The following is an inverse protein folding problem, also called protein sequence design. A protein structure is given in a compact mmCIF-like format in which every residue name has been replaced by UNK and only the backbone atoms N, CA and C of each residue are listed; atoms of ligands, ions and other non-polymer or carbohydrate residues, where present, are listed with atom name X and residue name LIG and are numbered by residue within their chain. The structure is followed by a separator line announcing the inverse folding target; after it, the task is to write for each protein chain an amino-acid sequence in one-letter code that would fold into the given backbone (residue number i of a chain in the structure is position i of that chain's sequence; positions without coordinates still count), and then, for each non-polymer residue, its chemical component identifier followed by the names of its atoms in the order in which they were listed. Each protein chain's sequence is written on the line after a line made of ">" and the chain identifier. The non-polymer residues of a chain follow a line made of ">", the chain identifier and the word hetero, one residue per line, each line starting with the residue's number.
data_IF_370136408697
#
_entry.id   IF_370136408697
#
_cell.length_a   1.000
_cell.length_b   1.000
_cell.length_c   1.000
_cell.angle_alpha   90.00
_cell.angle_beta   90.00
_cell.angle_gamma   90.00
#
_symmetry.space_group_name_H-M   'P 1'
#
loop_
_entity.id
_entity.type
_entity.pdbx_description
1 polymer ?
#
# COMPACT_ATOMS: atom_id res chain seq x y z
N UNK A 1 -24.16 -28.19 -2.42
CA UNK A 1 -22.84 -27.36 -1.81
C UNK A 1 -23.46 -26.07 -1.20
N UNK A 2 -23.12 -25.34 -0.21
CA UNK A 2 -23.42 -24.50 -0.05
C UNK A 2 -23.44 -23.36 -0.43
N UNK A 3 -24.36 -22.26 -0.77
CA UNK A 3 -24.43 -21.13 -1.61
C UNK A 3 -23.14 -20.25 -1.06
N UNK A 4 -21.86 -19.73 -1.77
CA UNK A 4 -21.12 -18.56 -1.30
C UNK A 4 -21.54 -17.41 -1.48
N UNK A 5 -20.50 -16.88 -0.21
CA UNK A 5 -21.28 -15.77 0.14
C UNK A 5 -20.77 -14.54 -0.30
N UNK A 6 -20.99 -13.27 -0.56
CA UNK A 6 -20.49 -12.35 -1.67
C UNK A 6 -19.01 -11.90 -0.46
N UNK A 7 -17.94 -11.57 -0.79
CA UNK A 7 -17.01 -10.58 -0.30
C UNK A 7 -16.50 -9.32 -1.07
N UNK A 8 -17.25 -8.24 -0.82
CA UNK A 8 -16.50 -6.96 -1.57
C UNK A 8 -15.00 -6.67 -0.90
N UNK A 9 -14.52 -6.52 -1.53
CA UNK A 9 -13.35 -6.14 -1.24
C UNK A 9 -12.94 -4.52 -1.94
N UNK A 10 -12.38 -3.75 -1.60
CA UNK A 10 -11.86 -2.57 -2.03
C UNK A 10 -10.57 -2.02 -1.64
N UNK A 11 -10.08 -1.45 -2.58
CA UNK A 11 -8.35 -0.62 -1.87
C UNK A 11 -8.54 0.66 -2.32
N UNK A 12 -7.27 1.81 -2.08
CA UNK A 12 -7.84 3.20 -2.12
C UNK A 12 -6.65 2.90 -3.70
N UNK A 13 -6.18 2.43 -4.19
CA UNK A 13 -5.27 2.66 -5.59
C UNK A 13 -4.93 0.90 -6.06
N UNK A 14 -4.89 1.12 -7.46
CA UNK A 14 -4.42 -0.43 -7.64
C UNK A 14 -3.33 -0.54 -7.67
N UNK A 15 -2.21 -1.21 -7.56
CA UNK A 15 -1.09 -1.80 -7.31
C UNK A 15 -0.67 -3.44 -6.29
N UNK A 16 0.73 -3.88 -7.14
CA UNK A 16 0.94 -4.56 -6.24
C UNK A 16 1.73 -4.74 -5.14
N UNK A 17 1.42 -4.15 -4.62
CA UNK A 17 1.85 -3.64 -3.18
C UNK A 17 0.57 -4.56 -2.79
N UNK A 18 -1.04 -4.61 -3.11
CA UNK A 18 -1.62 -5.44 -2.36
C UNK A 18 -1.74 -7.21 -2.69
N UNK A 19 -0.70 -7.47 -3.24
CA UNK A 19 -0.44 -8.66 -3.90
C UNK A 19 -1.51 -9.85 -2.65
N UNK A 20 -0.94 -9.43 -1.10
CA UNK A 20 -2.12 -10.20 -0.54
C UNK A 20 -3.11 -10.82 -0.74
N UNK A 21 -4.25 -9.51 -0.85
CA UNK A 21 -5.09 -9.31 -1.23
C UNK A 21 -5.68 -9.88 -2.95
N UNK A 22 -4.99 -9.80 -3.71
CA UNK A 22 -5.21 -10.23 -5.10
C UNK A 22 -4.58 -11.63 -5.16
N UNK A 23 -3.70 -11.94 -3.97
CA UNK A 23 -3.31 -13.58 -4.47
C UNK A 23 -4.74 -14.16 -3.70
N UNK A 24 -5.30 -13.25 -2.51
CA UNK A 24 -6.69 -14.11 -1.95
C UNK A 24 -7.47 -14.81 -2.65
N UNK A 25 -8.02 -13.54 -4.15
CA UNK A 25 -8.79 -13.84 -5.06
C UNK A 25 -8.18 -15.20 -6.26
N UNK A 26 -6.85 -14.77 -7.08
CA UNK A 26 -6.81 -15.80 -7.60
C UNK A 26 -6.17 -16.51 -7.48
N UNK A 27 -5.37 -17.10 -6.30
CA UNK A 27 -4.64 -18.27 -5.63
C UNK A 27 -5.79 -19.37 -5.11
N UNK A 28 -7.34 -18.66 -5.26
CA UNK A 28 -8.44 -19.25 -5.20
C UNK A 28 -8.65 -19.80 -3.36
N UNK A 29 -7.59 -18.72 -2.47
CA UNK A 29 -7.84 -18.65 -1.31
C UNK A 29 -9.29 -18.22 -0.57
N UNK A 30 -10.13 -17.25 -0.90
CA UNK A 30 -10.97 -16.73 -0.42
C UNK A 30 -12.56 -17.64 -0.83
N UNK A 31 -12.18 -18.54 -2.20
CA UNK A 31 -12.58 -19.34 -2.55
C UNK A 31 -13.05 -20.50 -1.99
N UNK A 32 -12.00 -21.19 -1.63
CA UNK A 32 -11.95 -22.19 -0.52
C UNK A 32 -12.90 -21.98 0.95
N UNK A 33 -12.65 -20.79 1.14
CA UNK A 33 -13.79 -20.23 2.70
C UNK A 33 -14.83 -20.35 1.99
N UNK A 34 -15.53 -20.33 0.98
CA UNK A 34 -16.92 -20.35 0.61
C UNK A 34 -17.19 -18.48 0.16
N UNK A 35 -16.31 -17.99 0.02
CA UNK A 35 -16.70 -16.43 -0.34
C UNK A 35 -16.44 -16.56 -2.37
N UNK A 36 -17.62 -15.56 -2.63
CA UNK A 36 -17.56 -15.01 -4.09
C UNK A 36 -16.37 -13.32 -3.80
N UNK A 37 -15.24 -13.41 -3.91
CA UNK A 37 -14.52 -12.03 -3.90
C UNK A 37 -14.82 -11.45 -5.30
N UNK A 38 -15.71 -9.67 -4.64
CA UNK A 38 -14.83 -8.83 -5.45
C UNK A 38 -13.64 -7.75 -5.28
N UNK A 39 -13.10 -7.67 -6.37
CA UNK A 39 -12.06 -6.39 -5.94
C UNK A 39 -12.28 -4.76 -6.65
N UNK A 40 -12.63 -4.08 -5.72
CA UNK A 40 -12.83 -2.45 -6.63
C UNK A 40 -11.85 -1.27 -6.08
N UNK A 41 -11.71 -0.39 -6.58
CA UNK A 41 -10.79 0.51 -6.60
C UNK A 41 -11.64 1.69 -5.98
N UNK A 42 -11.18 2.56 -4.92
CA UNK A 42 -12.07 3.54 -3.89
C UNK A 42 -12.56 4.38 -5.42
N UNK A 43 -14.22 4.85 -5.15
CA UNK A 43 -14.33 5.71 -6.17
C UNK A 43 -14.16 7.16 -5.83
N UNK A 44 -14.02 7.89 -6.71
CA UNK A 44 -13.99 9.43 -6.58
C UNK A 44 -14.70 9.91 -6.00
N UNK A 45 -14.22 10.44 -5.02
CA UNK A 45 -15.21 11.54 -3.54
C UNK A 45 -15.67 10.95 -2.53
N UNK A 46 -15.52 9.43 -2.41
CA UNK A 46 -16.00 8.73 -1.45
C UNK A 46 -14.58 8.65 -0.40
N UNK A 47 -15.37 7.84 0.69
CA UNK A 47 -14.24 7.95 1.96
C UNK A 47 -14.56 6.26 2.06
N UNK A 48 -13.01 5.43 2.56
CA UNK A 48 -13.45 4.30 3.67
C UNK A 48 -14.79 4.09 4.49
N UNK A 49 -14.82 5.14 5.02
CA UNK A 49 -15.74 4.74 6.59
C UNK A 49 -17.00 5.01 5.53
N UNK A 50 -17.28 5.82 4.81
CA UNK A 50 -18.81 5.83 3.80
C UNK A 50 -18.97 4.38 3.13
N UNK A 51 -17.92 4.28 2.71
CA UNK A 51 -18.73 3.20 2.07
C UNK A 51 -18.32 1.56 2.78
N UNK A 52 -17.43 1.22 4.02
CA UNK A 52 -17.84 0.24 4.96
C UNK A 52 -19.40 0.59 5.71
N UNK A 53 -19.85 1.92 5.97
CA UNK A 53 -21.02 2.33 6.71
C UNK A 53 -21.98 1.78 6.07
N UNK A 54 -21.55 2.50 4.92
CA UNK A 54 -23.10 1.86 3.77
C UNK A 54 -23.20 0.41 3.53
N UNK A 55 -22.79 -0.54 3.94
CA UNK A 55 -22.19 -1.87 3.93
C UNK A 55 -21.97 -2.45 2.05
N UNK A 56 -21.68 -1.40 1.38
CA UNK A 56 -21.14 -1.65 0.17
C UNK A 56 -19.71 -2.38 -0.29
N UNK A 57 -19.49 -2.30 0.92
CA UNK A 57 -17.74 -3.24 1.48
C UNK A 57 -17.82 -3.49 2.41
N UNK A 58 -17.03 -4.98 2.49
CA UNK A 58 -17.05 -5.75 3.33
C UNK A 58 -15.59 -5.53 4.64
N UNK A 59 -14.60 -5.28 3.45
CA UNK A 59 -13.23 -4.96 3.83
C UNK A 59 -12.69 -3.90 3.09
N UNK A 60 -11.55 -3.23 3.57
CA UNK A 60 -10.99 -2.08 2.96
C UNK A 60 -9.37 -2.23 2.91
N UNK A 61 -8.76 -2.28 2.15
CA UNK A 61 -7.23 -1.78 2.18
C UNK A 61 -7.73 -0.26 2.77
N UNK A 62 -6.92 -0.08 3.64
CA UNK A 62 -6.46 1.71 4.03
C UNK A 62 -4.97 1.27 5.08
N UNK A 63 -4.99 2.80 5.75
CA UNK A 63 -3.72 2.86 6.57
C UNK A 63 -4.62 2.94 8.31
N UNK A 64 -3.57 2.74 9.13
CA UNK A 64 -4.06 3.08 10.15
C UNK A 64 -3.99 4.11 10.67
N UNK A 65 -3.48 5.25 9.40
CA UNK A 65 -3.86 6.54 9.88
C UNK A 65 -5.35 7.02 8.95
N UNK A 66 -5.80 6.86 8.32
CA UNK A 66 -7.18 6.52 7.79
C UNK A 66 -8.19 6.95 9.22
N UNK A 67 -8.30 6.47 10.42
CA UNK A 67 -8.99 6.33 11.46
C UNK A 67 -8.76 8.29 12.46
N UNK A 68 -7.30 8.65 12.55
CA UNK A 68 -7.01 9.66 12.75
C UNK A 68 -7.72 10.58 12.87
N UNK A 69 -8.58 10.87 11.54
CA UNK A 69 -9.14 12.49 11.18
C UNK A 69 -10.63 12.23 12.08
N UNK A 70 -10.78 10.96 12.68
CA UNK A 70 -11.89 11.31 13.33
C UNK A 70 -11.20 11.20 14.94
N UNK A 71 -10.41 10.61 15.52
CA UNK A 71 -9.60 10.84 16.98
C UNK A 71 -9.58 12.10 16.80
N UNK A 72 -9.06 12.67 15.95
CA UNK A 72 -8.40 14.73 15.98
C UNK A 72 -9.84 15.22 16.41
N UNK A 73 -10.95 14.76 15.62
CA UNK A 73 -12.28 15.44 16.10
C UNK A 73 -13.15 14.91 16.92
N UNK A 74 -12.28 14.42 18.62
CA UNK A 74 -12.70 13.25 19.07
C UNK A 74 -13.93 12.54 19.03
N UNK A 75 -13.96 12.14 17.68
CA UNK A 75 -15.17 11.15 17.11
C UNK A 75 -14.11 9.86 17.50
N UNK A 76 -15.33 8.82 17.31
CA UNK A 76 -15.08 7.45 17.13
C UNK A 76 -14.74 7.20 15.85
N UNK A 77 -14.03 6.22 15.10
CA UNK A 77 -13.77 5.60 13.90
C UNK A 77 -14.72 4.35 13.92
N UNK A 78 -15.55 4.47 12.67
CA UNK A 78 -16.65 3.58 12.38
C UNK A 78 -16.10 2.42 12.14
N UNK A 79 -14.58 2.29 11.46
CA UNK A 79 -14.10 0.99 11.43
C UNK A 79 -13.01 0.87 12.43
N UNK A 80 -12.41 -0.50 12.25
CA UNK A 80 -11.01 -0.61 13.16
C UNK A 80 -10.16 -1.39 12.24
N UNK A 81 -8.91 -1.17 11.96
CA UNK A 81 -7.92 -2.05 11.39
C UNK A 81 -7.58 -3.32 12.39
N UNK A 82 -7.49 -4.23 11.30
CA UNK A 82 -7.61 -5.68 12.05
C UNK A 82 -6.23 -6.58 11.08
N UNK A 83 -5.57 -5.87 10.45
CA UNK A 83 -4.60 -7.15 9.84
C UNK A 83 -3.92 -6.20 9.20
N UNK A 84 -2.23 -6.39 9.13
CA UNK A 84 -1.61 -5.92 8.33
C UNK A 84 -1.67 -5.83 7.07
N UNK A 85 -1.47 -5.37 5.64
CA UNK A 85 -0.77 -5.76 4.46
C UNK A 85 0.44 -5.85 4.27
N UNK A 86 0.98 -4.53 4.27
CA UNK A 86 2.76 -4.07 4.40
C UNK A 86 2.70 -3.42 5.93
N UNK A 87 4.26 -4.16 5.78
CA UNK A 87 5.05 -3.38 6.80
C UNK A 87 6.35 -2.59 7.05
N UNK A 88 6.42 -2.17 5.49
CA UNK A 88 7.12 -0.94 4.95
C UNK A 88 6.49 -0.31 3.76
N UNK A 89 7.00 0.81 3.67
CA UNK A 89 6.36 1.61 2.78
C UNK A 89 7.21 1.23 1.43
N UNK A 90 5.76 0.84 0.12
CA UNK A 90 6.13 0.07 -0.79
C UNK A 90 6.86 1.17 -2.24
N UNK A 91 6.82 2.61 -1.76
CA UNK A 91 7.24 3.32 -2.66
C UNK A 91 8.58 3.39 -3.36
N UNK A 92 9.17 3.50 -4.75
CA UNK A 92 10.26 3.64 -5.26
C UNK A 92 10.84 5.26 -5.81
N UNK A 93 12.51 5.17 -5.72
CA UNK A 93 12.60 6.27 -6.55
C UNK A 93 13.73 6.05 -7.57
N UNK A 94 12.95 6.75 -8.56
CA UNK A 94 13.37 6.26 -10.30
C UNK A 94 13.82 7.74 -10.81
N UNK A 95 14.75 7.22 -11.66
CA UNK A 95 15.31 8.49 -12.46
C UNK A 95 15.61 8.04 -14.00
N UNK A 96 15.06 9.05 -15.04
CA UNK A 96 15.11 9.07 -16.41
C UNK A 96 16.61 9.17 -16.67
N UNK A 97 17.46 9.64 -16.06
CA UNK A 97 18.58 10.10 -16.15
C UNK A 97 19.59 8.41 -15.51
N UNK A 98 20.89 8.53 -16.16
CA UNK A 98 21.52 7.70 -15.36
C UNK A 98 22.22 8.53 -13.73
N UNK A 99 22.38 7.95 -13.09
CA UNK A 99 23.04 8.40 -12.06
C UNK A 99 23.86 7.77 -11.40
N UNK A 100 25.11 8.16 -11.76
CA UNK A 100 26.57 6.99 -11.10
C UNK A 100 26.09 7.52 -9.52
N UNK A 101 25.82 6.56 -8.33
CA UNK A 101 26.30 7.13 -7.23
C UNK A 101 25.30 8.10 -6.54
N UNK A 102 23.80 7.12 -6.79
CA UNK A 102 22.46 7.92 -6.16
C UNK A 102 22.97 8.61 -4.68
N UNK A 103 22.30 9.76 -4.35
CA UNK A 103 22.38 10.35 -2.99
C UNK A 103 21.06 10.90 -2.95
N UNK A 104 20.42 10.87 -2.01
CA UNK A 104 18.78 11.30 -1.68
C UNK A 104 19.00 13.26 -2.02
N UNK A 105 19.81 13.47 -1.95
CA UNK A 105 20.41 15.16 -2.23
C UNK A 105 20.06 15.48 -3.42
N UNK A 106 20.40 14.72 -4.37
CA UNK A 106 20.02 14.90 -5.59
C UNK A 106 18.68 14.84 -6.64
N UNK A 107 17.51 14.44 -5.66
CA UNK A 107 16.40 15.03 -5.43
C UNK A 107 15.81 16.41 -5.45
N UNK A 108 17.00 17.02 -5.01
CA UNK A 108 17.08 18.88 -5.32
C UNK A 108 16.89 19.27 -6.16
N UNK A 109 17.70 18.74 -7.11
CA UNK A 109 17.95 19.45 -8.72
C UNK A 109 16.52 18.56 -9.83
N UNK A 110 16.23 19.22 -10.80
CA UNK A 110 15.30 18.76 -11.64
C UNK A 110 14.37 18.35 -10.69
N UNK A 111 12.75 18.10 -11.82
CA UNK A 111 11.27 17.97 -11.46
C UNK A 111 11.34 16.45 -11.01
N UNK A 112 10.95 16.22 -9.43
CA UNK A 112 10.11 15.47 -9.18
C UNK A 112 8.83 15.04 -8.86
N UNK A 113 8.54 13.91 -9.28
CA UNK A 113 6.73 13.35 -9.72
C UNK A 113 6.69 12.70 -8.28
N UNK A 114 5.59 13.03 -7.80
CA UNK A 114 5.11 12.12 -6.22
C UNK A 114 3.71 12.38 -6.01
N UNK A 115 2.81 11.84 -5.62
CA UNK A 115 1.75 12.02 -4.98
C UNK A 115 1.75 12.95 -4.03
N UNK A 116 1.11 14.20 -4.42
CA UNK A 116 0.69 15.31 -3.37
C UNK A 116 -0.01 14.98 -2.36
N UNK A 117 -0.23 15.27 -0.87
CA UNK A 117 -1.11 15.09 0.06
C UNK A 117 -1.32 13.27 0.62
N UNK A 118 -1.58 13.66 1.77
CA UNK A 118 -1.69 12.30 2.37
C UNK A 118 -0.38 11.65 3.30
N UNK A 119 -0.69 10.52 3.17
CA UNK A 119 0.11 9.02 3.83
C UNK A 119 1.95 9.13 2.43
N UNK A 120 0.98 9.05 1.39
CA UNK A 120 2.62 8.88 0.31
C UNK A 120 3.68 10.04 0.52
N UNK A 121 2.73 11.24 0.56
CA UNK A 121 3.73 12.13 0.76
C UNK A 121 4.60 12.54 1.67
N UNK A 122 3.39 12.11 2.94
CA UNK A 122 4.09 12.17 4.61
C UNK A 122 5.75 11.03 4.63
N UNK A 123 5.18 9.91 3.93
CA UNK A 123 5.93 8.94 3.90
C UNK A 123 7.74 9.69 3.05
N UNK A 124 7.14 10.22 2.29
CA UNK A 124 8.76 10.39 1.20
C UNK A 124 9.50 11.51 1.98
N UNK A 125 8.83 12.56 2.58
CA UNK A 125 8.91 13.44 3.65
C UNK A 125 9.68 13.35 4.66
N UNK A 126 9.63 12.22 4.93
CA UNK A 126 10.30 11.40 6.26
C UNK A 126 11.32 10.73 6.05
N UNK A 127 11.33 10.33 4.83
CA UNK A 127 12.07 9.53 4.56
C UNK A 127 13.79 10.51 4.05
N UNK A 128 13.52 11.09 2.78
CA UNK A 128 13.54 12.39 2.57
C UNK A 128 14.80 13.14 4.07
N UNK A 129 13.91 13.17 5.37
CA UNK A 129 14.00 13.63 6.68
C UNK A 129 15.40 13.00 7.58
N UNK A 130 14.70 11.43 7.12
CA UNK A 130 16.01 10.49 7.72
C UNK A 130 17.29 10.68 7.07
N UNK A 131 17.23 11.04 5.46
CA UNK A 131 18.51 11.24 5.01
C UNK A 131 18.85 12.65 4.47
N UNK A 132 18.79 13.66 5.55
CA UNK A 132 19.56 14.99 5.74
C UNK A 132 18.76 15.84 4.77
N UNK A 133 17.59 15.88 3.90
CA UNK A 133 17.30 16.14 2.64
C UNK A 133 15.81 16.41 3.61
N UNK A 134 15.45 17.79 2.68
CA UNK A 134 13.53 18.30 3.49
C UNK A 134 13.40 18.02 1.84
N UNK A 135 11.53 17.79 2.18
CA UNK A 135 10.73 17.96 0.85
C UNK A 135 10.27 18.81 0.03
N UNK A 136 10.66 20.10 0.78
CA UNK A 136 10.57 21.64 0.78
C UNK A 136 11.32 22.40 -1.15
N UNK A 137 12.49 21.32 -0.95
CA UNK A 137 13.62 21.83 -1.56
C UNK A 137 13.79 20.68 -2.83
N UNK A 138 12.82 20.47 -3.15
CA UNK A 138 12.22 19.39 -4.23
C UNK A 138 11.80 20.34 -5.34
N UNK A 139 12.06 20.18 -6.94
CA UNK A 139 10.73 21.03 -7.11
C UNK A 139 9.38 19.69 -7.57
N UNK A 140 8.58 19.62 -7.09
CA UNK A 140 7.66 18.51 -7.05
C UNK A 140 6.55 18.93 -8.01
N UNK A 141 6.32 18.08 -9.12
CA UNK A 141 5.27 17.88 -9.65
C UNK A 141 4.30 16.43 -9.04
N UNK A 142 3.09 17.07 -8.89
CA UNK A 142 1.70 16.00 -8.81
C UNK A 142 1.61 14.69 -9.75
N UNK A 143 1.95 13.47 -9.06
CA UNK A 143 1.94 12.75 -9.63
C UNK A 143 0.27 12.15 -10.04
N UNK A 144 -0.41 12.18 -9.18
CA UNK A 144 -2.09 11.91 -9.61
C UNK A 144 -1.95 10.47 -9.56
N UNK A 145 -3.09 9.45 -9.98
CA UNK A 145 -3.34 8.66 -10.32
C UNK A 145 -1.76 7.74 -10.87
N UNK A 146 -1.65 7.01 -10.60
CA UNK A 146 -0.78 5.99 -10.71
C UNK A 146 0.09 5.58 -12.26
N UNK A 147 -1.23 5.07 -12.83
CA UNK A 147 -1.29 5.27 -14.22
C UNK A 147 -1.00 5.78 -15.35
N UNK A 148 -1.29 6.98 -15.35
CA UNK A 148 -1.75 8.33 -15.59
C UNK A 148 -0.34 9.37 -15.43
N UNK A 149 0.41 8.91 -14.25
CA UNK A 149 1.72 9.40 -13.50
C UNK A 149 2.49 8.82 -14.51
N UNK A 150 2.44 7.13 -14.45
CA UNK A 150 3.47 6.35 -15.42
C UNK A 150 3.60 6.97 -16.79
N UNK A 151 2.54 7.09 -17.27
CA UNK A 151 2.30 7.64 -18.83
C UNK A 151 2.75 9.22 -18.46
N UNK A 152 2.45 9.96 -18.02
CA UNK A 152 3.67 11.55 -18.12
C UNK A 152 4.55 10.90 -17.70
N UNK A 153 5.08 10.41 -17.14
CA UNK A 153 6.91 10.49 -16.83
C UNK A 153 7.77 9.65 -18.11
N UNK A 154 6.98 8.43 -18.95
CA UNK A 154 7.04 7.73 -20.35
C UNK A 154 6.50 8.91 -21.31
N UNK A 155 6.36 10.03 -20.98
CA UNK A 155 6.24 11.06 -22.33
C UNK A 155 7.00 12.31 -21.76
N UNK A 156 8.33 12.20 -20.92
CA UNK A 156 8.86 13.13 -20.30
C UNK A 156 8.98 13.97 -19.17
N UNK A 157 7.59 14.02 -18.93
CA UNK A 157 7.33 14.82 -17.45
C UNK A 157 8.46 14.54 -16.47
N UNK A 158 8.33 14.70 -15.69
CA UNK A 158 9.33 14.88 -14.62
C UNK A 158 11.39 14.25 -14.68
N UNK A 159 12.08 14.80 -13.79
CA UNK A 159 13.43 13.74 -13.81
C UNK A 159 13.40 12.50 -13.06
N UNK A 160 12.71 12.82 -11.83
CA UNK A 160 12.71 11.79 -10.92
C UNK A 160 11.01 11.86 -10.81
N UNK A 161 11.20 10.25 -10.46
CA UNK A 161 9.47 9.46 -9.81
C UNK A 161 9.38 8.84 -9.12
N UNK A 162 8.14 9.16 -8.04
CA UNK A 162 8.02 8.29 -6.79
C UNK A 162 6.68 7.79 -6.98
N UNK A 163 6.59 6.46 -6.84
CA UNK A 163 5.48 5.27 -7.44
C UNK A 163 5.57 4.45 -7.13
N UNK A 164 4.76 3.27 -6.30
CA UNK A 164 4.52 2.06 -5.76
C UNK A 164 5.14 1.27 -7.19
N UNK A 165 5.16 0.03 -6.77
CA UNK A 165 5.71 -1.27 -7.86
C UNK A 165 4.08 -1.57 -8.35
N UNK A 166 3.89 -1.76 -9.87
CA UNK A 166 5.11 -2.59 -10.67
C UNK A 166 5.05 -1.18 -11.68
N UNK A 167 4.57 -0.27 -11.38
CA UNK A 167 5.13 0.88 -12.43
C UNK A 167 6.44 1.67 -12.43
N UNK A 168 7.10 1.84 -11.49
CA UNK A 168 8.83 2.09 -11.80
C UNK A 168 9.51 0.88 -12.43
N UNK A 169 9.08 -0.72 -12.16
CA UNK A 169 9.73 -1.53 -13.09
C UNK A 169 8.76 -1.76 -14.44
N UNK A 170 7.83 -1.13 -14.63
CA UNK A 170 7.39 -0.68 -16.21
C UNK A 170 8.80 -0.55 -16.74
N UNK A 171 8.62 1.25 -16.24
CA UNK A 171 9.51 2.06 -16.89
C UNK A 171 10.67 1.64 -17.01
N UNK A 172 11.50 0.62 -16.01
CA UNK A 172 12.81 0.40 -16.41
C UNK A 172 12.69 -0.78 -16.92
N UNK A 173 11.87 -1.44 -17.54
CA UNK A 173 12.00 -2.39 -17.82
C UNK A 173 11.67 -1.68 -19.95
N UNK A 174 11.50 -0.91 -20.16
CA UNK A 174 11.24 0.03 -21.25
C UNK A 174 12.04 0.99 -21.49
N UNK A 175 12.94 0.71 -20.49
CA UNK A 175 14.33 1.56 -20.62
C UNK A 175 14.28 3.19 -20.13
N UNK A 176 12.90 3.60 -20.05
CA UNK A 176 12.68 5.00 -19.58
C UNK A 176 13.11 5.69 -18.43
N UNK A 177 13.25 4.37 -17.43
CA UNK A 177 14.04 5.06 -15.66
C UNK A 177 14.97 4.06 -15.25
N UNK A 178 15.05 4.25 -14.72
CA UNK A 178 16.48 3.43 -13.36
C UNK A 178 15.75 3.69 -12.36
N UNK A 179 15.10 2.25 -11.14
CA UNK A 179 15.22 2.13 -10.07
C UNK A 179 16.59 2.36 -9.48
N UNK A 180 16.65 3.51 -8.36
CA UNK A 180 17.51 4.13 -7.76
C UNK A 180 17.25 3.66 -6.40
N UNK A 181 16.27 3.43 -5.59
CA UNK A 181 16.28 3.83 -3.94
C UNK A 181 14.89 3.25 -3.47
N UNK A 182 14.58 2.99 -2.26
CA UNK A 182 13.64 2.22 -1.96
C UNK A 182 13.49 3.84 -0.27
N UNK A 183 11.92 4.28 -0.69
CA UNK A 183 11.56 4.78 0.47
C UNK A 183 11.15 3.89 1.94
N UNK A 184 10.89 2.60 1.66
CA UNK A 184 11.22 1.53 2.87
C UNK A 184 12.06 1.16 3.46
N UNK A 185 13.27 1.07 2.78
CA UNK A 185 14.81 1.03 3.24
C UNK A 185 14.98 2.11 4.04
N UNK A 186 14.51 3.20 3.63
CA UNK A 186 14.97 4.45 4.19
C UNK A 186 14.38 4.62 5.49
N UNK A 187 12.83 4.36 5.35
CA UNK A 187 11.98 4.86 7.02
C UNK A 187 12.57 3.61 7.83
N UNK A 188 12.54 2.29 7.30
CA UNK A 188 12.16 0.90 8.03
C UNK A 188 10.51 0.26 8.26
N UNK A 189 10.57 -0.21 9.34
CA UNK A 189 9.37 -1.30 9.58
C UNK A 189 8.41 -0.17 9.81
N UNK A 190 7.13 0.10 9.72
CA UNK A 190 5.87 0.94 9.77
C UNK A 190 4.71 -0.12 9.28
N UNK A 191 3.68 0.43 9.68
CA UNK A 191 2.48 0.56 9.68
C UNK A 191 1.90 0.78 8.36
N UNK A 192 2.21 0.39 7.04
CA UNK A 192 1.80 1.20 6.40
C UNK A 192 0.31 1.04 5.51
N UNK A 193 -0.03 -0.42 5.03
CA UNK A 193 -1.52 -0.67 4.52
C UNK A 193 -1.90 -2.04 5.60
N UNK A 194 -3.05 -1.41 5.90
CA UNK A 194 -3.81 -2.32 6.67
C UNK A 194 -5.16 -2.63 6.29
N UNK A 195 -5.68 -3.74 6.38
CA UNK A 195 -7.05 -3.94 6.19
C UNK A 195 -7.84 -3.62 7.48
N UNK A 196 -9.40 -2.75 7.21
CA UNK A 196 -9.96 -2.19 7.70
C UNK A 196 -11.50 -2.80 7.68
N UNK A 197 -12.31 -2.96 8.93
CA UNK A 197 -13.83 -3.70 8.61
C UNK A 197 -14.90 -3.00 9.73
N UNK A 198 -15.84 -2.97 9.44
CA UNK A 198 -17.02 -2.46 10.63
C UNK A 198 -16.43 -3.19 11.54
N UNK A 199 -16.91 -2.92 12.84
CA UNK A 199 -16.44 -3.79 14.24
C UNK A 199 -17.81 -4.71 13.84
N UNK A 200 -19.00 -4.61 13.84
CA UNK A 200 -19.96 -5.84 13.72
C UNK A 200 -19.65 -7.08 12.74
N UNK A 201 -19.21 -6.92 11.65
CA UNK A 201 -18.31 -7.75 10.59
C UNK A 201 -16.84 -8.41 11.02
N UNK A 202 -16.38 -7.41 12.06
CA UNK A 202 -15.46 -8.39 12.55
C UNK A 202 -15.58 -9.52 13.71
N UNK A 203 -16.86 -8.82 14.39
CA UNK A 203 -17.28 -10.00 15.04
C UNK A 203 -18.65 -11.45 14.28
N UNK A 204 -18.49 -11.56 13.15
CA UNK A 204 -18.87 -12.50 12.22
C UNK A 204 -18.35 -13.81 11.95
N UNK A 205 -18.72 -15.16 12.16
CA UNK A 205 -18.14 -16.00 11.33
C UNK A 205 -17.13 -15.68 10.14
N UNK A 206 -18.03 -15.14 9.22
CA UNK A 206 -17.09 -14.17 8.00
C UNK A 206 -15.90 -13.57 8.09
N UNK A 207 -15.85 -13.09 9.05
CA UNK A 207 -14.51 -12.23 9.37
C UNK A 207 -13.33 -13.46 9.92
N UNK A 208 -13.57 -14.50 10.30
CA UNK A 208 -12.79 -15.22 10.88
C UNK A 208 -12.37 -16.03 9.49
N UNK A 209 -13.20 -16.51 8.95
CA UNK A 209 -12.93 -17.34 7.49
C UNK A 209 -11.75 -16.26 6.39
N UNK A 210 -12.97 -15.14 6.38
CA UNK A 210 -11.30 -14.19 5.78
C UNK A 210 -10.44 -14.35 6.39
N UNK A 211 -10.07 -13.72 7.38
CA UNK A 211 -8.85 -13.78 8.21
C UNK A 211 -7.96 -15.12 7.94
N UNK A 212 -8.55 -16.46 8.46
CA UNK A 212 -7.80 -17.70 7.40
C UNK A 212 -7.41 -18.14 6.18
N UNK A 213 -8.22 -17.32 5.07
CA UNK A 213 -7.92 -17.17 3.97
C UNK A 213 -7.04 -16.04 3.60
N UNK A 214 -7.01 -14.87 4.27
CA UNK A 214 -6.27 -14.02 3.93
C UNK A 214 -4.56 -14.25 4.48
N UNK A 215 -4.38 -14.63 5.73
CA UNK A 215 -3.24 -15.12 6.24
C UNK A 215 -2.78 -16.74 5.10
N UNK A 216 -3.31 -17.81 4.95
CA UNK A 216 -2.91 -18.31 3.74
C UNK A 216 -1.93 -17.50 2.82
N UNK A 217 -3.02 -16.48 1.80
CA UNK A 217 -2.61 -16.34 0.75
C UNK A 217 -1.49 -15.14 1.06
N UNK A 218 -1.71 -14.29 1.78
CA UNK A 218 0.05 -13.65 2.27
C UNK A 218 1.14 -14.44 2.94
N UNK A 219 1.07 -15.82 3.23
CA UNK A 219 2.21 -16.49 3.87
C UNK A 219 3.01 -16.82 2.30
N UNK A 220 1.65 -17.30 1.56
CA UNK A 220 2.15 -17.51 -0.07
C UNK A 220 2.84 -17.17 -1.04
N UNK A 221 2.16 -15.38 -0.97
CA UNK A 221 2.83 -14.38 -1.48
C UNK A 221 4.19 -14.28 -0.94
N UNK A 222 4.46 -14.48 0.81
CA UNK A 222 5.79 -14.18 1.12
C UNK A 222 6.49 -15.51 0.51
N UNK A 223 6.13 -16.56 0.04
CA UNK A 223 6.86 -18.42 -0.08
C UNK A 223 7.46 -18.69 -1.22
N UNK A 224 6.15 -18.39 -2.06
CA UNK A 224 6.19 -18.69 -3.61
C UNK A 224 7.36 -18.10 -4.23
N UNK A 225 7.88 -18.22 -5.45
CA UNK A 225 8.67 -17.86 -6.31
C UNK A 225 7.91 -16.13 -7.00
N UNK A 226 8.49 -15.50 -7.24
CA UNK A 226 8.16 -14.18 -8.02
C UNK A 226 7.06 -14.53 -9.27
N UNK A 227 8.17 -15.40 -9.63
CA UNK A 227 7.77 -15.71 -11.29
C UNK A 227 6.09 -16.47 -10.83
N UNK A 228 5.71 -17.13 -9.84
CA UNK A 228 4.69 -18.18 -9.71
C UNK A 228 3.63 -16.91 -9.25
N UNK A 229 3.80 -16.08 -8.19
CA UNK A 229 2.77 -14.80 -7.76
C UNK A 229 2.50 -13.60 -9.12
N UNK A 230 3.93 -13.08 -9.87
CA UNK A 230 3.16 -12.38 -10.44
C UNK A 230 2.45 -13.37 -11.91
N UNK A 231 2.71 -14.58 -12.21
CA UNK A 231 1.91 -15.46 -13.42
C UNK A 231 -0.02 -15.12 -12.52
N UNK A 232 0.38 -15.81 -11.29
CA UNK A 232 -1.35 -15.53 -10.96
C UNK A 232 -1.67 -14.47 -11.00
N UNK A 233 -1.15 -12.97 -10.60
CA UNK A 233 -1.55 -11.77 -10.77
C UNK A 233 -1.77 -10.65 -12.05
N UNK A 234 -1.17 -11.80 -13.35
CA UNK A 234 -0.71 -10.85 -14.56
C UNK A 234 -2.01 -10.09 -14.91
N UNK A 235 -3.19 -11.11 -14.95
CA UNK A 235 -4.58 -10.47 -15.05
C UNK A 235 -4.95 -9.37 -14.38
N UNK A 236 -4.45 -8.88 -13.38
CA UNK A 236 -5.04 -7.96 -12.76
C UNK A 236 -3.91 -6.82 -13.61
N UNK A 237 -2.82 -6.73 -13.63
CA UNK A 237 -1.88 -5.60 -14.86
C UNK A 237 -2.29 -5.83 -16.15
N UNK A 238 -3.14 -5.89 -16.83
CA UNK A 238 -2.72 -6.19 -18.29
C UNK A 238 -1.82 -5.39 -19.05
N UNK A 239 -1.66 -3.74 -18.51
CA UNK A 239 -0.83 -3.20 -19.02
C UNK A 239 0.94 -3.42 -18.94
N UNK A 240 1.18 -4.34 -18.10
CA UNK A 240 2.57 -4.68 -17.28
C UNK A 240 2.90 -5.69 -17.72
N UNK A 241 4.82 -5.57 -18.41
CA UNK A 241 5.40 -6.13 -19.13
C UNK A 241 5.64 -7.81 -18.05
N UNK A 242 5.16 -8.90 -18.48
CA UNK A 242 5.82 -10.42 -16.99
C UNK A 242 6.76 -9.77 -16.64
N UNK A 243 7.93 -9.23 -16.85
CA UNK A 243 9.13 -9.84 -16.24
C UNK A 243 9.26 -8.21 -15.56
N UNK A 244 8.50 -6.94 -15.55
CA UNK A 244 8.55 -5.95 -14.83
C UNK A 244 7.17 -6.47 -13.68
N UNK A 245 6.62 -7.17 -14.02
CA UNK A 245 5.43 -7.88 -12.71
C UNK A 245 6.57 -8.67 -11.84
N UNK A 246 7.66 -9.46 -12.50
CA UNK A 246 8.31 -10.51 -11.78
C UNK A 246 9.47 -9.60 -10.82
N UNK A 247 9.56 -8.71 -11.41
CA UNK A 247 10.85 -7.78 -10.47
C UNK A 247 10.15 -7.04 -9.42
N UNK A 248 8.32 -6.43 -9.89
CA UNK A 248 7.63 -5.82 -8.64
C UNK A 248 7.34 -6.66 -7.19
N UNK A 249 6.96 -8.25 -8.15
CA UNK A 249 7.25 -9.16 -6.55
C UNK A 249 8.26 -9.28 -5.67
N UNK A 250 9.44 -9.27 -6.62
CA UNK A 250 10.76 -9.86 -5.73
C UNK A 250 10.95 -8.69 -5.05
N UNK A 251 10.87 -6.81 -5.67
CA UNK A 251 11.29 -6.49 -4.70
C UNK A 251 10.32 -6.18 -3.39
N UNK A 252 9.31 -6.66 -3.59
CA UNK A 252 8.26 -6.58 -2.39
C UNK A 252 8.52 -7.71 -1.52
N UNK A 253 9.79 -9.09 -1.70
CA UNK A 253 9.37 -10.09 -0.80
C UNK A 253 11.02 -9.67 -0.23
N UNK A 254 12.14 -8.80 -1.01
CA UNK A 254 13.21 -8.96 -0.31
C UNK A 254 13.40 -7.64 0.60
N UNK A 255 12.60 -6.55 0.21
CA UNK A 255 12.17 -5.73 1.12
C UNK A 255 11.59 -6.00 2.46
N UNK A 256 10.83 -7.45 2.62
CA UNK A 256 10.62 -7.51 3.65
C UNK A 256 8.70 -7.09 3.59
N UNK A 257 8.24 -6.88 2.74
CA UNK A 257 6.81 -5.90 2.43
C UNK A 257 5.63 -7.01 3.42
N UNK A 258 5.87 -8.03 3.51
CA UNK A 258 4.86 -9.19 3.55
C UNK A 258 5.32 -10.30 4.60
N UNK A 259 6.55 -9.24 4.80
CA UNK A 259 7.13 -10.29 6.47
C UNK A 259 6.03 -10.89 7.59
N UNK A 260 6.55 -11.69 8.44
CA UNK A 260 5.97 -12.28 9.59
C UNK A 260 4.56 -12.36 9.22
N UNK A 261 3.77 -12.32 10.41
CA UNK A 261 1.80 -13.02 10.32
C UNK A 261 1.26 -11.78 10.19
N UNK A 262 -0.13 -11.32 10.22
CA UNK A 262 -0.93 -10.43 9.96
C UNK A 262 -1.20 -9.17 11.08
N UNK A 263 -0.63 -9.74 12.39
CA UNK A 263 -1.13 -8.40 13.31
C UNK A 263 -0.04 -7.58 12.84
N UNK A 264 -0.63 -6.07 13.28
CA UNK A 264 -0.18 -5.20 13.07
C UNK A 264 0.36 -4.61 14.43
N UNK A 265 2.39 -4.68 13.85
CA UNK A 265 2.53 -4.15 15.32
C UNK A 265 2.64 -3.18 15.95
N UNK A 266 2.55 -2.97 17.04
CA UNK A 266 2.72 -1.71 17.95
C UNK A 266 3.77 -1.10 17.53
N UNK A 267 5.04 -1.08 17.54
CA UNK A 267 5.89 -0.74 16.81
C UNK A 267 6.02 -0.16 15.78
N UNK A 268 5.23 -0.78 14.83
CA UNK A 268 5.09 -0.43 13.46
C UNK A 268 4.39 0.92 13.35
N UNK A 269 3.41 0.51 14.44
CA UNK A 269 2.20 2.04 14.54
C UNK A 269 2.69 2.94 15.50
N UNK A 270 3.81 3.37 16.16
CA UNK A 270 3.90 4.42 16.57
C UNK A 270 5.51 4.86 15.43
N UNK A 271 5.76 3.75 14.74
CA UNK A 271 6.46 4.67 13.40
C UNK A 271 5.95 5.62 12.56
N UNK A 272 4.86 5.20 12.46
CA UNK A 272 3.32 6.06 10.89
C UNK A 272 2.96 6.85 12.44
N UNK A 273 3.06 6.84 13.60
CA UNK A 273 2.38 8.23 14.45
C UNK A 273 4.08 9.12 14.02
N UNK A 274 5.11 8.95 14.14
CA UNK A 274 6.26 9.90 13.76
C UNK A 274 6.49 10.60 12.46
N UNK A 275 5.93 9.72 11.38
CA UNK A 275 5.80 10.39 10.14
C UNK A 275 4.37 10.92 10.40
N UNK A 276 3.74 10.79 10.66
CA UNK A 276 2.25 11.97 10.65
C UNK A 276 2.95 13.08 11.21
N UNK A 277 3.44 12.61 12.24
CA UNK A 277 3.64 14.22 12.71
C UNK A 277 4.93 14.93 12.92
N UNK A 278 5.89 14.46 11.76
CA UNK A 278 6.97 14.90 11.24
C UNK A 278 6.41 15.89 10.06
N UNK A 279 5.04 15.51 9.59
CA UNK A 279 4.50 15.82 8.15
C UNK A 279 3.42 17.17 8.92
N UNK A 280 3.31 17.27 10.49
CA UNK A 280 2.27 18.28 10.85
C UNK A 280 0.87 17.24 10.36
N UNK A 281 0.62 16.27 10.25
CA UNK A 281 -1.20 15.55 9.95
C UNK A 281 -1.56 15.43 10.99
N UNK A 282 -1.31 15.41 12.28
CA UNK A 282 -1.93 15.05 13.50
C UNK A 282 -0.94 15.74 14.24
N UNK A 283 -2.07 16.41 15.58
CA UNK A 283 -1.85 17.49 16.44
C UNK A 283 -1.47 16.52 17.67
N UNK A 284 -1.77 15.07 17.45
CA UNK A 284 -1.45 14.16 19.15
C UNK A 284 -0.89 12.70 18.64
N UNK A 285 -0.47 12.03 19.21
CA UNK A 285 -0.51 10.59 18.96
C UNK A 285 -1.55 10.12 19.03
N UNK A 286 -2.31 9.27 18.45
CA UNK A 286 -3.16 8.39 18.91
C UNK A 286 -3.02 7.49 19.56
N UNK A 287 -4.30 6.62 20.95
CA UNK A 287 -3.62 5.28 20.89
C UNK A 287 -4.12 4.12 20.44
N UNK A 288 -3.21 3.18 19.98
CA UNK A 288 -3.34 2.20 19.01
C UNK A 288 -4.50 1.39 19.26
N UNK A 289 -4.80 0.96 20.52
CA UNK A 289 -6.15 0.72 20.91
C UNK A 289 -7.53 1.27 20.47
N UNK A 290 -7.62 2.33 20.28
CA UNK A 290 -8.65 3.30 19.44
C UNK A 290 -8.18 2.74 17.85
N UNK A 291 -7.40 2.44 17.22
CA UNK A 291 -7.18 2.20 15.89
C UNK A 291 -7.07 0.61 15.46
N UNK A 292 -6.88 -0.24 16.09
CA UNK A 292 -6.43 -1.42 15.77
C UNK A 292 -6.91 -2.89 16.87
N UNK A 293 -7.51 -3.48 16.34
CA UNK A 293 -8.16 -4.29 17.18
C UNK A 293 -7.23 -6.55 16.15
N UNK A 294 -6.83 -7.06 17.41
CA UNK A 294 -6.36 -8.59 17.00
C UNK A 294 -7.42 -8.85 15.45
N UNK A 295 -6.49 -9.44 14.83
CA UNK A 295 -7.05 -10.47 13.52
C UNK A 295 -8.02 -11.47 14.78
N UNK A 296 -9.75 -11.66 13.42
CA UNK A 296 -10.73 -12.59 14.15
C UNK A 296 -10.29 -14.11 14.31
N UNK A 297 -10.55 -14.95 15.34
CA UNK A 297 -10.19 -16.43 15.13
C UNK A 297 -10.97 -17.02 15.33
#
# INVERSE_FOLDING_TARGET
>A
MAAMGTLNLMVYRHSAFYSPLIAGIVGGFFAAEGFEPTYTVMPPGKSVGEMLVSGAIHVSQTAVSGAWPYLEKGERPPFLSFAQINQRDGFQIASRNAVPEFGWAKLTTGKFMFAHGGQPQAMLAYALHKKGVSLDKTCGIDAGDPQKSMMAFRKGQGDWYHEQAPYPQQLQHEGVAEVLASVGEAIGPVAFSSLAAMPRWLSSPDAIRFTRAYRKARGWVQTASATTVAAAEQTFFPDIAPDAMIAAIRYYQDLGCWAGDIEIDPAHYETALDVFAHSKLITRRHPYDKVVVAPPR
#
